data_IF_577999173945
#
_entry.id   IF_577999173945
#
_cell.length_a   1.000
_cell.length_b   1.000
_cell.length_c   1.000
_cell.angle_alpha   90.00
_cell.angle_beta   90.00
_cell.angle_gamma   90.00
#
_symmetry.space_group_name_H-M   'P 1'
#
loop_
_entity.id
_entity.type
_entity.pdbx_description
1 polymer ?
#
# COMPACT_ATOMS: atom_id res chain seq x y z
N UNK A 1 8.77 -5.58 14.78
CA UNK A 1 8.88 -7.20 13.88
C UNK A 1 9.17 -7.96 15.13
N UNK A 2 8.51 -9.21 15.42
CA UNK A 2 8.46 -10.14 16.68
C UNK A 2 9.51 -11.38 15.89
N UNK A 3 9.95 -11.56 14.55
CA UNK A 3 10.50 -12.74 14.55
C UNK A 3 12.42 -12.49 14.65
N UNK A 4 12.60 -13.23 15.19
CA UNK A 4 14.68 -13.15 15.35
C UNK A 4 15.15 -13.11 14.13
N UNK A 5 16.39 -12.84 13.90
CA UNK A 5 16.82 -12.63 12.76
C UNK A 5 16.16 -11.78 11.96
N UNK A 6 15.21 -11.74 11.53
CA UNK A 6 14.70 -11.02 10.56
C UNK A 6 14.59 -9.63 10.73
N UNK A 7 13.89 -8.93 12.33
CA UNK A 7 14.64 -7.59 12.92
C UNK A 7 16.15 -7.23 12.23
N UNK A 8 16.76 -7.67 12.83
CA UNK A 8 18.25 -7.68 12.47
C UNK A 8 18.64 -7.16 10.91
N UNK A 9 18.22 -8.10 10.27
CA UNK A 9 19.07 -8.17 8.64
C UNK A 9 17.66 -6.95 7.92
N UNK A 10 16.35 -6.06 8.44
CA UNK A 10 16.38 -5.28 8.42
C UNK A 10 16.51 -4.29 9.01
N UNK A 11 17.17 -4.30 9.49
CA UNK A 11 18.19 -3.22 10.50
C UNK A 11 18.71 -2.72 9.75
N UNK A 12 19.93 -3.47 9.57
CA UNK A 12 20.78 -3.48 8.54
C UNK A 12 20.55 -2.80 7.00
N UNK A 13 19.28 -3.35 6.56
CA UNK A 13 19.04 -2.62 5.20
C UNK A 13 18.22 -1.04 5.63
N UNK A 14 18.41 -0.64 6.77
CA UNK A 14 17.85 0.83 7.12
C UNK A 14 16.53 0.71 7.70
N UNK A 15 15.90 -0.24 7.69
CA UNK A 15 14.28 -0.43 7.44
C UNK A 15 13.87 -0.33 9.00
N UNK A 16 13.14 0.71 9.44
CA UNK A 16 13.02 0.63 10.99
C UNK A 16 11.19 0.12 11.03
N UNK A 17 10.68 -0.31 12.39
CA UNK A 17 9.50 -0.03 12.62
C UNK A 17 8.70 1.19 12.43
N UNK A 18 7.58 1.39 11.42
CA UNK A 18 6.54 2.20 11.05
C UNK A 18 6.02 3.05 12.46
N UNK A 19 6.83 3.20 13.63
CA UNK A 19 5.82 3.80 14.62
C UNK A 19 5.92 5.15 14.78
N UNK A 20 5.14 5.99 15.38
CA UNK A 20 5.36 6.96 15.04
C UNK A 20 6.72 7.91 15.65
N UNK A 21 6.91 7.62 17.06
CA UNK A 21 7.93 7.85 17.57
C UNK A 21 9.29 8.00 16.60
N UNK A 22 9.84 6.76 15.83
CA UNK A 22 10.78 6.28 15.17
C UNK A 22 10.64 7.41 13.84
N UNK A 23 8.60 7.75 13.03
CA UNK A 23 8.94 8.53 12.16
C UNK A 23 9.49 9.99 12.39
N UNK A 24 8.65 10.32 13.87
CA UNK A 24 8.81 11.61 14.45
C UNK A 24 10.45 11.92 14.20
N UNK A 25 11.32 11.10 14.66
CA UNK A 25 12.44 11.17 15.15
C UNK A 25 13.67 10.90 13.89
N UNK A 26 13.01 10.15 12.76
CA UNK A 26 13.89 10.38 11.58
C UNK A 26 13.66 11.90 10.95
N UNK A 27 12.02 12.24 10.88
CA UNK A 27 11.78 13.42 9.90
C UNK A 27 12.48 14.43 10.67
N UNK A 28 12.79 14.86 11.91
CA UNK A 28 13.37 15.65 12.72
C UNK A 28 15.07 15.76 12.27
N UNK A 29 15.53 14.78 12.21
CA UNK A 29 16.92 14.61 12.16
C UNK A 29 17.30 15.27 10.68
N UNK A 30 18.54 16.03 10.73
CA UNK A 30 18.94 16.60 9.90
C UNK A 30 19.56 15.50 8.75
N UNK A 31 19.16 15.76 7.24
CA UNK A 31 19.61 15.10 6.30
C UNK A 31 19.07 13.95 5.75
N UNK A 32 18.30 13.24 6.64
CA UNK A 32 16.88 11.83 6.59
C UNK A 32 15.70 12.46 5.60
N UNK A 33 15.57 11.88 4.54
CA UNK A 33 14.35 11.98 3.89
C UNK A 33 13.90 10.04 4.32
N UNK A 34 12.35 10.08 5.03
CA UNK A 34 11.81 8.55 5.28
C UNK A 34 10.75 8.65 4.16
N UNK A 35 10.83 7.15 3.64
CA UNK A 35 9.66 6.56 3.39
C UNK A 35 8.93 5.85 3.73
N UNK A 36 7.34 6.06 3.40
CA UNK A 36 6.28 5.68 4.58
C UNK A 36 5.38 5.04 3.44
N UNK A 37 5.33 3.60 3.44
CA UNK A 37 3.87 3.16 2.73
C UNK A 37 3.05 2.76 3.40
N UNK A 38 1.45 4.10 3.63
CA UNK A 38 0.67 4.05 4.57
C UNK A 38 -0.06 2.73 4.45
N UNK A 39 -0.40 2.23 3.79
CA UNK A 39 -1.38 1.01 3.86
C UNK A 39 -1.13 -0.18 4.22
N UNK A 40 0.11 -0.26 4.60
CA UNK A 40 1.31 -1.10 4.84
C UNK A 40 0.24 -2.63 4.48
N UNK A 41 0.81 -3.58 5.57
CA UNK A 41 -0.03 -5.05 5.79
C UNK A 41 -1.48 -5.31 4.78
N UNK A 42 -2.15 -4.38 5.46
CA UNK A 42 -3.82 -4.22 4.69
C UNK A 42 -3.91 -4.35 3.67
N UNK A 43 -3.23 -3.15 2.96
CA UNK A 43 -3.16 -2.84 1.52
C UNK A 43 -2.69 -4.40 0.28
N UNK A 44 -1.80 -5.07 1.04
CA UNK A 44 -1.08 -5.91 -0.16
C UNK A 44 -1.93 -7.14 -0.33
N UNK A 45 -3.03 -7.82 0.68
CA UNK A 45 -4.52 -8.16 0.20
C UNK A 45 -5.40 -7.30 -0.65
N UNK A 46 -5.35 -6.39 -0.80
CA UNK A 46 -6.68 -5.53 -1.79
C UNK A 46 -5.98 -5.11 -3.22
N UNK A 47 -5.24 -6.36 -3.65
CA UNK A 47 -4.87 -6.56 -5.29
C UNK A 47 -6.16 -7.50 -5.89
N UNK A 48 -6.46 -6.31 -7.29
CA UNK A 48 -7.89 -6.46 -8.22
C UNK A 48 -7.56 -5.94 -9.66
N UNK A 49 -7.93 -7.18 -10.62
CA UNK A 49 -7.27 -6.95 -11.71
C UNK A 49 -8.06 -5.62 -12.31
N UNK A 50 -9.38 -5.38 -11.77
CA UNK A 50 -9.83 -3.70 -12.37
C UNK A 50 -9.33 -2.58 -11.94
N UNK A 51 -9.11 -3.06 -10.30
CA UNK A 51 -8.93 -1.27 -9.77
C UNK A 51 -7.79 -1.65 -8.88
N UNK A 52 -7.77 -0.40 -8.24
CA UNK A 52 -6.40 0.08 -7.38
C UNK A 52 -7.06 0.12 -6.14
N UNK A 53 -6.49 -0.45 -5.21
CA UNK A 53 -6.84 0.22 -3.74
C UNK A 53 -5.36 0.46 -2.75
N UNK A 54 -5.31 1.83 -2.76
CA UNK A 54 -4.43 2.57 -1.27
C UNK A 54 -5.50 2.67 -0.18
N UNK A 55 -4.87 1.87 0.68
CA UNK A 55 -5.47 2.45 2.25
C UNK A 55 -4.68 3.67 3.18
N UNK A 56 -5.19 4.47 3.17
CA UNK A 56 -5.21 6.11 3.65
C UNK A 56 -5.57 5.80 5.03
N UNK A 57 -6.58 5.39 5.57
CA UNK A 57 -7.60 5.76 6.45
C UNK A 57 -6.78 6.18 8.19
N UNK A 58 -6.06 5.07 8.65
CA UNK A 58 -5.57 5.03 10.02
C UNK A 58 -3.96 5.96 10.57
N UNK A 59 -3.68 6.27 9.44
CA UNK A 59 -1.76 6.68 9.81
C UNK A 59 -1.38 8.19 9.08
N UNK A 60 -2.62 9.25 9.28
CA UNK A 60 -2.55 10.58 9.38
C UNK A 60 -1.50 11.19 10.21
N UNK A 61 -1.24 12.73 9.77
CA UNK A 61 -1.01 13.23 10.50
C UNK A 61 0.78 13.58 11.47
N UNK A 62 1.42 12.83 11.10
CA UNK A 62 3.07 12.82 11.53
C UNK A 62 3.58 13.73 10.54
N UNK A 63 3.22 14.11 9.47
CA UNK A 63 4.10 14.70 8.63
C UNK A 63 4.34 16.35 9.30
N UNK A 64 2.94 16.87 9.62
CA UNK A 64 2.52 17.86 10.23
C UNK A 64 2.99 18.20 11.74
N UNK A 65 3.63 17.27 12.53
CA UNK A 65 3.94 17.11 13.37
C UNK A 65 5.03 17.26 13.52
N UNK A 66 5.92 16.94 12.41
CA UNK A 66 7.53 17.07 12.40
C UNK A 66 7.53 18.43 11.53
N UNK A 67 6.59 18.96 10.70
CA UNK A 67 6.87 20.17 9.99
C UNK A 67 7.46 19.82 8.46
N UNK A 68 7.44 18.57 8.28
CA UNK A 68 8.28 18.29 7.02
C UNK A 68 7.46 18.16 5.92
N UNK A 69 8.02 18.59 4.66
CA UNK A 69 7.33 18.48 3.21
C UNK A 69 6.87 17.08 2.92
N UNK A 70 5.72 17.05 2.23
CA UNK A 70 5.40 15.40 1.69
C UNK A 70 5.29 15.06 0.43
N UNK A 71 6.23 13.95 -0.40
CA UNK A 71 5.94 14.12 -1.60
C UNK A 71 5.20 12.85 -1.68
N UNK A 72 3.76 12.75 -2.61
CA UNK A 72 3.02 11.77 -2.92
C UNK A 72 3.70 11.13 -4.27
N UNK A 73 3.86 9.32 -3.85
CA UNK A 73 4.49 8.26 -5.32
C UNK A 73 3.93 7.57 -5.09
N UNK A 74 3.71 7.00 -6.48
CA UNK A 74 3.06 5.94 -7.03
C UNK A 74 2.97 5.34 -8.08
N UNK A 75 3.26 3.74 -7.59
CA UNK A 75 3.73 2.85 -8.48
C UNK A 75 3.26 2.22 -9.03
N UNK A 76 2.62 2.08 -10.46
CA UNK A 76 2.05 1.52 -11.65
C UNK A 76 2.53 -0.09 -11.76
N UNK A 77 1.56 -1.24 -11.74
CA UNK A 77 2.55 -2.46 -11.69
C UNK A 77 2.68 -3.21 -10.74
N UNK A 78 2.96 -2.91 -9.40
CA UNK A 78 3.03 -2.86 -7.90
C UNK A 78 2.37 -4.28 -8.02
N UNK A 79 1.00 -4.31 -7.96
CA UNK A 79 -0.01 -5.50 -7.46
C UNK A 79 0.39 -6.70 -8.96
N UNK A 80 1.05 -6.24 -9.89
CA UNK A 80 0.94 -7.58 -11.14
C UNK A 80 2.30 -8.47 -10.84
N UNK A 81 3.22 -7.83 -10.01
CA UNK A 81 4.39 -8.96 -9.81
C UNK A 81 4.15 -9.92 -9.47
N UNK A 82 3.39 -10.35 -8.62
CA UNK A 82 3.24 -11.69 -7.75
C UNK A 82 1.81 -12.20 -8.18
N UNK A 83 1.38 -13.31 -8.30
CA UNK A 83 -0.05 -13.73 -8.01
C UNK A 83 -0.06 -13.93 -6.28
N UNK A 84 -1.62 -13.36 -6.69
CA UNK A 84 -1.45 -13.37 -4.88
C UNK A 84 -3.13 -14.72 -4.41
N UNK A 85 -3.18 -15.56 -3.72
CA UNK A 85 -3.86 -16.44 -3.42
C UNK A 85 -5.33 -15.74 -2.59
N UNK A 86 -6.25 -16.45 -2.88
CA UNK A 86 -7.70 -15.93 -2.24
C UNK A 86 -7.75 -16.23 -1.64
N UNK A 87 -9.21 -16.18 -0.73
CA UNK A 87 -10.21 -17.48 -0.19
C UNK A 87 -9.38 -17.59 1.57
N UNK A 88 -9.39 -18.85 2.10
CA UNK A 88 -9.57 -19.30 3.05
C UNK A 88 -8.13 -19.22 3.64
N UNK A 89 -7.27 -19.62 2.89
CA UNK A 89 -5.74 -19.19 3.23
C UNK A 89 -5.11 -17.72 3.19
N UNK A 90 -6.05 -16.91 2.83
CA UNK A 90 -5.76 -15.19 2.69
C UNK A 90 -5.97 -15.07 3.83
N UNK A 91 -6.98 -15.46 4.03
CA UNK A 91 -8.14 -15.07 5.97
C UNK A 91 -7.15 -14.90 7.09
N UNK A 92 -6.77 -16.57 6.88
CA UNK A 92 -5.46 -17.18 7.97
C UNK A 92 -4.50 -16.21 7.92
N UNK A 93 -3.69 -16.42 6.47
CA UNK A 93 -2.82 -15.04 6.48
C UNK A 93 -2.83 -14.00 6.71
N UNK A 94 -3.64 -12.93 6.69
CA UNK A 94 -4.37 -12.03 7.00
C UNK A 94 -4.19 -11.74 8.87
N UNK A 95 -5.19 -12.88 9.44
CA UNK A 95 -4.82 -12.82 10.88
C UNK A 95 -3.75 -12.99 11.34
N UNK A 96 -3.22 -14.17 10.93
CA UNK A 96 -1.39 -14.23 11.02
C UNK A 96 -0.53 -13.09 10.98
N UNK A 97 -0.53 -12.72 10.04
CA UNK A 97 0.38 -11.30 9.80
C UNK A 97 -0.03 -10.15 10.85
N UNK A 98 -0.84 -9.65 11.41
CA UNK A 98 -1.32 -8.82 12.36
C UNK A 98 -1.29 -9.05 13.22
N UNK A 99 -1.48 -10.52 13.96
CA UNK A 99 -0.81 -10.62 15.15
C UNK A 99 0.73 -10.91 15.34
N UNK A 100 1.48 -11.41 14.16
CA UNK A 100 3.31 -11.45 14.33
C UNK A 100 3.34 -9.71 14.16
N UNK A 101 2.66 -8.91 13.24
CA UNK A 101 3.67 -7.75 12.78
C UNK A 101 4.26 -8.09 11.94
N UNK A 102 4.23 -8.57 11.13
CA UNK A 102 4.96 -8.99 9.57
C UNK A 102 3.67 -9.74 8.60
N UNK A 103 4.32 -8.95 7.44
CA UNK A 103 3.55 -9.64 5.95
C UNK A 103 3.88 -10.86 5.74
N UNK A 104 3.09 -11.89 5.78
CA UNK A 104 2.66 -13.00 5.37
C UNK A 104 1.74 -13.28 4.61
N UNK A 105 2.00 -13.30 3.17
CA UNK A 105 1.36 -13.05 2.40
C UNK A 105 1.78 -14.77 1.36
N UNK A 106 0.32 -15.09 1.09
CA UNK A 106 0.64 -16.18 0.34
C UNK A 106 0.59 -15.72 -1.21
N UNK A 107 1.91 -15.94 -1.62
CA UNK A 107 2.58 -14.99 -3.15
C UNK A 107 3.06 -16.27 -3.97
N UNK A 108 2.72 -16.33 -5.43
CA UNK A 108 4.06 -17.21 -6.08
C UNK A 108 4.14 -15.68 -7.42
N UNK A 109 5.85 -16.03 -7.72
CA UNK A 109 6.11 -15.26 -8.61
C UNK A 109 6.29 -16.01 -10.18
N UNK A 110 7.84 -16.20 -10.19
CA UNK A 110 7.86 -16.11 -11.37
C UNK A 110 7.47 -17.79 -12.13
N UNK A 111 7.59 -19.22 -10.81
CA UNK A 111 7.39 -20.38 -11.28
C UNK A 111 6.74 -20.95 -9.57
N UNK A 112 6.99 -22.40 -10.12
CA UNK A 112 6.79 -23.07 -8.40
C UNK A 112 7.99 -23.43 -7.48
N UNK A 113 9.34 -23.59 -8.54
CA UNK A 113 10.35 -23.56 -8.64
C UNK A 113 11.14 -22.28 -7.74
N UNK A 114 10.67 -20.83 -8.10
CA UNK A 114 11.32 -19.49 -8.22
C UNK A 114 10.09 -18.74 -7.44
N UNK A 115 9.32 -18.98 -6.56
CA UNK A 115 8.20 -18.56 -5.94
C UNK A 115 8.50 -16.70 -5.51
N UNK A 116 9.87 -16.66 -5.14
CA UNK A 116 10.12 -15.35 -4.57
C UNK A 116 10.89 -14.13 -5.88
N UNK A 117 10.67 -14.93 -7.18
CA UNK A 117 11.15 -14.16 -8.44
C UNK A 117 10.00 -13.23 -8.56
N UNK A 118 10.03 -12.21 -9.33
CA UNK A 118 8.90 -11.52 -9.48
C UNK A 118 8.25 -11.72 -11.03
N UNK A 119 7.06 -11.50 -11.16
CA UNK A 119 6.89 -11.86 -12.83
C UNK A 119 7.28 -10.69 -13.78
N UNK A 120 7.72 -10.72 -14.52
CA UNK A 120 8.28 -10.03 -16.08
C UNK A 120 7.27 -9.75 -16.13
N UNK A 121 6.68 -7.75 -15.14
CA UNK A 121 5.95 -7.05 -15.69
C UNK A 121 6.57 -5.64 -15.05
N UNK A 122 6.04 -4.64 -16.26
CA UNK A 122 7.25 -3.20 -15.89
C UNK A 122 6.54 -2.41 -14.44
N UNK A 123 7.25 -1.74 -14.29
CA UNK A 123 7.19 -0.86 -13.24
C UNK A 123 7.33 0.52 -13.37
N UNK A 124 5.97 1.33 -13.34
CA UNK A 124 6.03 2.68 -13.74
C UNK A 124 6.24 3.79 -12.62
N UNK A 125 7.06 4.39 -11.65
CA UNK A 125 7.38 5.36 -10.69
C UNK A 125 6.78 6.17 -10.80
N UNK A 126 5.76 6.93 -10.24
CA UNK A 126 5.76 8.82 -10.62
C UNK A 126 5.55 9.17 -9.43
N UNK A 127 6.84 10.56 -9.55
CA UNK A 127 6.76 11.23 -8.65
C UNK A 127 5.67 12.17 -8.34
N UNK A 128 4.94 12.48 -7.55
CA UNK A 128 3.81 13.92 -7.08
C UNK A 128 4.61 15.11 -7.22
N UNK A 129 3.76 16.13 -7.17
CA UNK A 129 3.98 17.47 -6.45
C UNK A 129 4.63 17.69 -5.19
N UNK A 130 5.92 17.80 -4.53
CA UNK A 130 5.66 18.38 -3.19
C UNK A 130 4.65 18.80 -2.99
N UNK A 131 4.13 18.42 -1.48
CA UNK A 131 3.20 19.07 -0.51
C UNK A 131 4.19 19.67 0.25
N UNK A 132 4.04 20.93 0.16
CA UNK A 132 4.99 22.01 1.61
C UNK A 132 3.85 22.44 2.78
N UNK A 133 4.82 22.37 3.73
CA UNK A 133 3.60 22.19 4.97
C UNK A 133 4.25 23.71 5.49
N UNK A 134 3.48 25.08 4.90
CA UNK A 134 3.81 26.33 5.69
C UNK A 134 3.83 26.56 6.88
N UNK A 135 3.83 25.52 7.87
CA UNK A 135 3.85 25.81 9.50
C UNK A 135 4.44 25.05 9.75
N UNK A 136 5.13 26.08 10.93
CA UNK A 136 6.11 25.38 11.95
C UNK A 136 5.64 23.82 12.64
N UNK A 137 6.48 23.50 12.82
CA UNK A 137 6.08 21.86 13.70
C UNK A 137 5.14 21.76 14.75
N UNK A 138 3.69 21.29 14.15
CA UNK A 138 2.60 21.57 15.44
C UNK A 138 2.52 20.17 16.00
N UNK A 139 2.85 20.45 17.29
CA UNK A 139 2.81 19.42 18.59
C UNK A 139 1.57 18.26 18.50
N UNK A 140 0.29 19.12 17.83
CA UNK A 140 -1.20 18.61 18.41
C UNK A 140 -1.88 19.06 17.19
N UNK A 141 -1.47 18.24 15.60
CA UNK A 141 -1.75 18.91 15.02
C UNK A 141 -3.50 19.06 14.91
N UNK A 142 -4.24 20.09 14.80
CA UNK A 142 -5.90 19.38 14.58
C UNK A 142 -6.38 18.88 13.69
N UNK A 143 -7.53 17.75 14.10
CA UNK A 143 -8.42 17.30 13.14
C UNK A 143 -8.54 17.99 11.57
N UNK A 144 -8.47 18.90 11.34
CA UNK A 144 -9.01 19.85 10.06
C UNK A 144 -7.80 19.91 9.62
N UNK A 145 -6.62 20.18 10.12
CA UNK A 145 -5.36 20.44 9.55
C UNK A 145 -4.72 18.62 9.27
N UNK A 146 -4.95 17.67 9.74
CA UNK A 146 -4.66 16.30 9.37
C UNK A 146 -5.77 16.45 8.07
N UNK A 147 -6.68 16.55 8.14
CA UNK A 147 -7.89 15.90 6.99
C UNK A 147 -7.72 17.01 5.50
N UNK A 148 -7.42 18.15 5.88
CA UNK A 148 -6.94 19.10 4.84
C UNK A 148 -5.14 18.16 4.27
N UNK A 149 -4.62 18.71 5.00
CA UNK A 149 -3.30 17.78 4.18
C UNK A 149 -3.21 16.20 3.73
N UNK A 150 -4.35 15.84 4.23
CA UNK A 150 -4.74 14.06 3.98
C UNK A 150 -5.63 14.32 2.78
N UNK A 151 -6.29 15.18 2.83
CA UNK A 151 -6.97 15.71 1.48
C UNK A 151 -6.10 16.03 0.57
N UNK A 152 -5.48 16.52 0.21
CA UNK A 152 -4.35 17.72 -0.78
C UNK A 152 -3.42 16.27 -1.26
N UNK A 153 -2.92 15.28 -0.17
CA UNK A 153 -2.34 13.98 -0.68
C UNK A 153 -3.19 13.30 -1.56
N UNK A 154 -4.33 12.57 -0.81
CA UNK A 154 -5.20 11.82 -1.33
C UNK A 154 -5.76 13.13 -3.57
N UNK A 155 -6.07 13.99 -3.02
CA UNK A 155 -6.25 14.72 -4.89
C UNK A 155 -4.40 14.57 -5.33
N UNK A 156 -3.80 14.06 -5.21
CA UNK A 156 -2.44 14.19 -6.00
C UNK A 156 -2.25 13.15 -6.04
N UNK A 157 -2.67 11.98 -5.24
CA UNK A 157 -2.55 10.70 -5.75
C UNK A 157 -3.54 10.02 -6.60
N UNK A 158 -4.79 11.18 -6.87
CA UNK A 158 -5.83 10.68 -7.68
C UNK A 158 -5.32 11.44 -8.88
N UNK A 159 -5.06 12.35 -9.11
CA UNK A 159 -4.15 13.33 -10.09
C UNK A 159 -2.99 12.32 -11.01
N UNK A 160 -2.11 12.64 -10.09
CA UNK A 160 -1.13 11.14 -10.80
C UNK A 160 -1.27 9.48 -11.55
N UNK A 161 -2.27 9.03 -10.57
CA UNK A 161 -3.34 8.12 -11.36
C UNK A 161 -4.22 8.35 -12.89
N UNK A 162 -4.96 9.42 -12.71
CA UNK A 162 -5.65 9.71 -13.81
C UNK A 162 -4.60 10.22 -15.08
N UNK A 163 -3.67 10.86 -14.61
CA UNK A 163 -2.69 11.58 -15.68
C UNK A 163 -2.38 10.11 -16.25
N UNK A 164 -1.08 9.02 -15.88
CA UNK A 164 -0.25 8.71 -16.17
C UNK A 164 -0.97 7.02 -15.92
N UNK A 165 -2.38 6.00 -16.06
CA UNK A 165 -2.49 5.26 -16.03
C UNK A 165 -2.48 4.84 -17.10
N UNK A 166 -2.97 5.71 -18.70
CA UNK A 166 -2.75 5.36 -20.19
C UNK A 166 -1.67 4.96 -20.53
N UNK A 167 -0.51 4.76 -19.64
CA UNK A 167 0.68 5.57 -19.95
C UNK A 167 1.63 3.72 -19.57
N UNK A 168 0.74 2.93 -18.96
CA UNK A 168 1.30 1.63 -18.09
C UNK A 168 0.43 0.58 -19.33
N UNK A 169 1.09 -0.41 -19.18
CA UNK A 169 0.12 -1.68 -19.82
C UNK A 169 -0.76 -2.16 -19.22
N UNK A 170 -2.27 -2.34 -19.28
CA UNK A 170 -3.40 -2.54 -18.45
C UNK A 170 -3.96 -2.05 -17.35
N UNK A 171 -3.44 -0.52 -17.04
CA UNK A 171 -4.25 0.18 -16.35
C UNK A 171 -5.27 1.54 -16.98
N UNK A 172 -5.25 1.00 -18.00
CA UNK A 172 -5.97 2.32 -19.09
C UNK A 172 -7.60 2.57 -18.83
N UNK A 173 -8.02 1.18 -18.03
CA UNK A 173 -9.48 1.20 -17.63
C UNK A 173 -9.82 0.71 -16.20
N UNK A 174 -8.19 0.86 -15.47
CA UNK A 174 -8.33 0.53 -13.73
C UNK A 174 -8.84 2.30 -13.46
N UNK A 175 -9.28 2.19 -12.31
CA UNK A 175 -9.60 2.94 -11.06
C UNK A 175 -8.80 2.53 -9.89
N UNK A 176 -8.40 4.19 -9.63
CA UNK A 176 -7.68 3.80 -8.22
C UNK A 176 -8.85 4.51 -7.11
N UNK A 177 -9.22 3.55 -5.99
CA UNK A 177 -10.03 3.51 -5.38
C UNK A 177 -9.13 4.38 -3.54
N UNK A 178 -9.19 5.39 -3.06
CA UNK A 178 -8.52 5.36 -1.79
C UNK A 178 -9.51 5.61 -0.27
N UNK A 179 -9.14 4.59 0.23
CA UNK A 179 -9.82 4.05 1.04
C UNK A 179 -10.06 4.59 2.35
N UNK A 180 -10.64 5.56 3.00
CA UNK A 180 -11.09 6.35 3.76
C UNK A 180 -11.41 5.64 5.30
N UNK A 181 -11.43 5.94 6.09
CA UNK A 181 -11.54 5.41 8.02
C UNK A 181 -13.00 5.15 8.07
N UNK A 182 -13.62 5.25 7.01
CA UNK A 182 -15.32 4.82 6.71
C UNK A 182 -15.86 3.88 5.42
N UNK A 183 -14.62 4.11 4.65
CA UNK A 183 -14.78 3.47 3.76
C UNK A 183 -14.47 2.14 3.59
N UNK A 184 -13.48 1.57 3.85
CA UNK A 184 -13.36 -0.28 4.80
C UNK A 184 -14.53 -0.89 4.85
N UNK A 185 -15.28 0.08 5.63
CA UNK A 185 -16.66 -0.58 6.32
C UNK A 185 -17.80 -0.22 5.22
N UNK A 186 -17.80 0.65 3.95
CA UNK A 186 -18.70 1.12 2.73
C UNK A 186 -18.46 0.63 1.70
N UNK A 187 -17.54 -0.84 1.37
CA UNK A 187 -18.15 -2.24 0.61
C UNK A 187 -18.83 -2.36 1.58
N UNK A 188 -20.37 -2.65 0.94
CA UNK A 188 -21.66 -3.79 1.79
C UNK A 188 -20.53 -5.09 1.31
N UNK A 189 -20.51 -6.18 2.52
CA UNK A 189 -20.66 -7.45 2.68
C UNK A 189 -20.38 -8.19 1.83
N UNK A 190 -22.02 -8.03 0.88
CA UNK A 190 -22.02 -8.12 -0.16
C UNK A 190 -21.14 -7.41 -1.83
N UNK A 191 -20.86 -6.76 -1.81
CA UNK A 191 -19.50 -6.28 -2.32
C UNK A 191 -18.67 -6.63 -3.14
N UNK A 192 -18.25 -6.41 -1.99
CA UNK A 192 -17.00 -7.31 -1.25
C UNK A 192 -16.81 -8.82 -1.47
N UNK A 193 -17.81 -9.10 -1.00
CA UNK A 193 -17.98 -10.60 -1.18
C UNK A 193 -18.46 -11.10 -3.11
N UNK A 194 -19.16 -10.31 -3.71
CA UNK A 194 -18.98 -10.42 -5.40
C UNK A 194 -18.09 -10.50 -5.83
N UNK A 195 -17.23 -9.52 -5.23
CA UNK A 195 -15.63 -9.37 -5.98
C UNK A 195 -14.98 -10.86 -5.74
N UNK A 196 -15.33 -11.26 -4.41
CA UNK A 196 -14.77 -12.53 -4.22
C UNK A 196 -15.01 -13.42 -4.67
N UNK A 197 -16.13 -13.49 -5.23
CA UNK A 197 -17.04 -15.09 -5.83
C UNK A 197 -16.72 -14.49 -7.38
N UNK A 198 -16.87 -13.65 -7.69
CA UNK A 198 -16.02 -13.02 -8.99
C UNK A 198 -14.82 -13.62 -9.13
N UNK A 199 -14.00 -13.80 -8.57
CA UNK A 199 -12.23 -13.86 -8.16
C UNK A 199 -12.35 -15.63 -8.09
N UNK A 200 -13.18 -16.32 -7.27
CA UNK A 200 -13.68 -17.39 -7.09
C UNK A 200 -14.19 -18.09 -8.32
N UNK A 201 -14.68 -17.95 -9.33
CA UNK A 201 -15.01 -17.95 -10.28
C UNK A 201 -13.59 -18.16 -11.52
N UNK A 202 -13.01 -17.50 -11.14
CA UNK A 202 -12.18 -16.94 -12.26
C UNK A 202 -10.68 -17.69 -11.89
N UNK A 203 -10.87 -18.20 -10.60
CA UNK A 203 -9.24 -18.50 -9.85
C UNK A 203 -9.40 -20.17 -10.82
N UNK A 204 -10.68 -21.03 -11.13
CA UNK A 204 -11.09 -22.08 -11.82
C UNK A 204 -9.99 -21.81 -13.17
N UNK A 205 -9.86 -20.85 -13.98
CA UNK A 205 -9.57 -20.51 -15.30
C UNK A 205 -7.72 -19.87 -15.16
N UNK A 206 -7.17 -19.93 -14.06
CA UNK A 206 -5.90 -19.49 -13.81
C UNK A 206 -4.65 -20.61 -14.26
N UNK A 207 -5.06 -21.71 -14.59
CA UNK A 207 -4.07 -22.49 -14.70
C UNK A 207 -4.50 -22.69 -16.41
N UNK A 208 -3.34 -22.69 -17.53
CA UNK A 208 -4.03 -22.91 -18.45
C UNK A 208 -3.25 -24.28 -18.63
N UNK A 209 -4.37 -24.67 -19.26
CA UNK A 209 -3.98 -26.28 -19.58
C UNK A 209 -2.65 -27.28 -20.20
N UNK A 210 -1.72 -26.50 -20.01
CA UNK A 210 -0.86 -26.76 -20.36
C UNK A 210 0.68 -27.19 -19.72
N UNK A 211 0.61 -27.40 -18.92
CA UNK A 211 2.10 -28.75 -18.66
C UNK A 211 1.62 -29.87 -18.10
#
# INVERSE_FOLDING_TARGET
>A
FRLPLLRQWLSMAGLEPATARNLLRRLRSPGCSTFLVPGGIAEMFLNDPDYEVVQLANRKGHALRAGSPIVPVYIFGQTQLFYTFSGRLQQLMRRLSRALRVSLIPFVGRSWLSPFVPLQNPLTVVVGRPINLDVAPVEAPTAEQIDALHAEFTAELQRIFDTYKGRHPGYSNKRLYVAGEDDVTRWGEEEVEAIRERRRLEQFHLFPAKL
#
